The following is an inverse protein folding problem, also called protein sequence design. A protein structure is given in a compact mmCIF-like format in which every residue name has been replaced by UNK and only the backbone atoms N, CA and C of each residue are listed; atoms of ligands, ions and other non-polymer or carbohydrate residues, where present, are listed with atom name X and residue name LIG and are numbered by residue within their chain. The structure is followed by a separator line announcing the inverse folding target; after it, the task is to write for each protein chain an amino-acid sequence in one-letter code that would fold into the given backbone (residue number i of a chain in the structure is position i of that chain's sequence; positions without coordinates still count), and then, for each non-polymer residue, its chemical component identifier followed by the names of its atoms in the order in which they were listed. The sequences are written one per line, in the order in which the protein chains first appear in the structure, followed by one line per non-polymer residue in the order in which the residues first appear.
data_IF_273361349673
#
_entry.id   IF_273361349673
#
_cell.length_a   1.000
_cell.length_b   1.000
_cell.length_c   1.000
_cell.angle_alpha   90.00
_cell.angle_beta   90.00
_cell.angle_gamma   90.00
#
_symmetry.space_group_name_H-M   'P 1'
#
loop_
_entity.id
_entity.type
_entity.pdbx_description
1 polymer ?
#
# COMPACT_ATOMS: atom_id res chain seq x y z
N UNK A 1 -6.12 -26.05 16.49
CA UNK A 1 -5.48 -25.02 15.58
C UNK A 1 -6.42 -24.03 15.70
N UNK A 2 -5.97 -22.47 15.62
CA UNK A 2 -6.62 -21.32 15.96
C UNK A 2 -6.28 -20.93 14.58
N UNK A 3 -7.33 -20.54 13.64
CA UNK A 3 -7.32 -20.32 12.26
C UNK A 3 -6.29 -19.01 12.11
N UNK A 4 -5.32 -18.96 11.28
CA UNK A 4 -4.47 -17.83 11.55
C UNK A 4 -5.46 -16.67 10.38
N UNK A 5 -5.73 -15.52 10.87
CA UNK A 5 -6.69 -14.55 10.41
C UNK A 5 -5.89 -14.12 9.26
N UNK A 6 -5.94 -14.13 8.04
CA UNK A 6 -5.25 -13.54 6.94
C UNK A 6 -4.89 -11.94 6.99
N UNK A 7 -3.97 -11.22 6.84
CA UNK A 7 -4.32 -10.08 6.83
C UNK A 7 -4.53 -9.07 6.04
N UNK A 8 -5.56 -7.90 5.93
CA UNK A 8 -6.21 -7.17 4.92
C UNK A 8 -5.43 -5.88 4.96
N UNK A 9 -5.21 -5.55 3.24
CA UNK A 9 -4.84 -4.39 3.17
C UNK A 9 -5.00 -2.80 2.52
N UNK A 10 -4.89 -1.86 3.10
CA UNK A 10 -5.11 -1.06 2.79
C UNK A 10 -4.55 -0.19 1.67
N UNK A 11 -4.36 0.33 0.45
CA UNK A 11 -3.43 1.08 0.14
C UNK A 11 -3.95 2.20 -0.42
N UNK A 12 -2.82 3.19 0.44
CA UNK A 12 -3.07 4.48 0.56
C UNK A 12 -1.70 5.30 -0.48
N UNK A 13 -2.56 5.66 -1.63
CA UNK A 13 -1.60 6.56 -2.40
C UNK A 13 -1.92 8.30 -2.74
N UNK A 14 -0.98 9.35 -1.86
CA UNK A 14 -0.94 10.32 -2.17
C UNK A 14 -0.60 10.88 -3.61
N UNK A 15 -1.26 11.68 -4.63
CA UNK A 15 -0.49 11.89 -5.25
C UNK A 15 -0.46 13.47 -5.60
N UNK A 16 0.84 14.24 -6.65
CA UNK A 16 0.41 15.37 -7.09
C UNK A 16 -0.91 15.53 -7.97
N UNK A 17 -0.35 14.97 -9.36
CA UNK A 17 -0.97 15.25 -10.64
C UNK A 17 -1.68 13.33 -11.21
N UNK A 18 -0.46 12.78 -11.46
CA UNK A 18 -0.04 11.58 -12.16
C UNK A 18 0.82 10.49 -11.38
N UNK A 19 0.29 9.17 -12.07
CA UNK A 19 1.10 7.84 -11.50
C UNK A 19 1.63 7.47 -12.63
N UNK A 20 3.13 7.03 -12.40
CA UNK A 20 3.87 6.33 -13.14
C UNK A 20 3.55 4.99 -13.67
N UNK A 21 3.60 4.97 -15.03
CA UNK A 21 2.97 3.47 -15.34
C UNK A 21 3.87 2.64 -14.77
N UNK A 22 5.36 2.16 -14.78
CA UNK A 22 5.68 1.28 -13.55
C UNK A 22 5.23 0.96 -12.26
N UNK A 23 4.77 2.27 -11.42
CA UNK A 23 4.29 2.41 -9.96
C UNK A 23 2.73 1.50 -9.95
N UNK A 24 1.95 2.26 -11.42
CA UNK A 24 0.96 1.49 -11.72
C UNK A 24 0.67 -0.37 -12.22
N UNK A 25 2.26 -0.60 -12.91
CA UNK A 25 2.14 -1.74 -12.98
C UNK A 25 2.72 -2.54 -11.77
N UNK A 26 3.41 -2.41 -10.95
CA UNK A 26 3.91 -2.76 -9.21
C UNK A 26 2.59 -2.21 -8.22
N UNK A 27 1.33 -1.53 -8.24
CA UNK A 27 0.21 -1.78 -8.02
C UNK A 27 -0.64 -3.07 -8.08
N UNK A 28 -0.92 -2.90 -9.61
CA UNK A 28 -1.36 -4.12 -10.43
C UNK A 28 -1.02 -5.63 -9.63
N UNK A 29 0.50 -5.83 -10.25
CA UNK A 29 1.00 -7.01 -9.75
C UNK A 29 1.13 -7.47 -8.08
N UNK A 30 0.82 -6.00 -7.32
CA UNK A 30 0.61 -6.40 -5.87
C UNK A 30 -0.76 -7.17 -5.46
N UNK A 31 -1.46 -5.84 -6.14
CA UNK A 31 -3.29 -6.38 -6.36
C UNK A 31 -3.82 -7.82 -6.29
N UNK A 32 -2.98 -8.47 -7.89
CA UNK A 32 -3.12 -9.94 -8.13
C UNK A 32 -2.28 -10.63 -7.15
N UNK A 33 -0.96 -10.23 -6.60
CA UNK A 33 -0.20 -11.69 -5.51
C UNK A 33 -0.92 -11.58 -4.20
N UNK A 34 -1.74 -10.71 -3.45
CA UNK A 34 -2.08 -10.44 -2.86
C UNK A 34 -4.16 -11.42 -2.30
N UNK A 35 -4.58 -11.34 -3.74
CA UNK A 35 -5.70 -12.01 -4.23
C UNK A 35 -5.21 -13.42 -4.23
N UNK A 36 -4.09 -13.73 -5.08
CA UNK A 36 -3.78 -15.48 -4.98
C UNK A 36 -3.49 -15.47 -3.04
N UNK A 37 -3.01 -15.23 -2.54
CA UNK A 37 -2.94 -15.33 -1.30
C UNK A 37 -4.01 -15.13 -0.72
N UNK A 38 -4.90 -15.07 -0.72
CA UNK A 38 -6.22 -14.51 -0.27
C UNK A 38 -6.33 -13.65 0.69
N UNK A 39 -5.63 -12.53 0.45
CA UNK A 39 -6.04 -11.12 1.43
C UNK A 39 -6.65 -9.89 0.65
N UNK A 40 -7.34 -9.41 1.66
CA UNK A 40 -8.50 -8.55 1.05
C UNK A 40 -7.58 -7.40 0.90
N UNK A 41 -7.74 -6.79 -0.33
CA UNK A 41 -7.26 -5.11 -0.41
C UNK A 41 -8.65 -4.23 -0.85
N UNK A 42 -8.22 -2.98 -0.43
CA UNK A 42 -8.57 -1.95 -0.56
C UNK A 42 -7.71 -0.86 -0.99
N UNK A 43 -7.63 0.19 -1.89
CA UNK A 43 -7.15 1.01 -2.87
C UNK A 43 -7.83 1.81 -2.52
N UNK A 44 -6.97 3.59 -2.02
CA UNK A 44 -7.36 5.08 -2.84
C UNK A 44 -6.62 5.94 -2.76
N UNK A 45 -6.59 6.87 -3.61
CA UNK A 45 -5.70 8.09 -3.81
C UNK A 45 -6.03 9.32 -3.53
N UNK A 46 -5.45 10.18 -3.58
CA UNK A 46 -5.98 11.68 -3.03
C UNK A 46 -4.72 12.50 -3.83
N UNK A 47 -5.61 13.42 -5.22
CA UNK A 47 -4.46 14.45 -5.76
C UNK A 47 -4.98 15.56 -4.75
N UNK A 48 -2.97 16.12 -4.52
CA UNK A 48 -3.74 17.16 -3.97
C UNK A 48 -1.94 17.88 -4.06
N UNK A 49 -1.87 19.07 -3.94
CA UNK A 49 -0.24 19.86 -4.06
C UNK A 49 0.14 19.66 -2.53
N UNK A 50 -0.17 19.63 -1.68
CA UNK A 50 0.14 19.45 -0.28
C UNK A 50 0.32 18.14 0.02
N UNK A 51 0.78 17.18 0.01
CA UNK A 51 1.25 15.29 0.42
C UNK A 51 1.17 15.50 1.77
N UNK A 52 1.75 15.89 2.82
CA UNK A 52 0.73 15.88 4.05
C UNK A 52 -0.21 16.02 4.39
N UNK A 53 -1.28 16.47 3.94
CA UNK A 53 -2.24 16.79 3.25
C UNK A 53 -2.86 15.30 2.86
N UNK A 54 -2.69 15.29 1.93
CA UNK A 54 -3.15 14.21 1.70
C UNK A 54 -2.85 12.42 2.96
N UNK A 55 -1.95 12.58 3.14
CA UNK A 55 -1.55 11.43 3.81
C UNK A 55 -2.75 11.75 5.08
N UNK A 56 -2.96 12.72 6.03
CA UNK A 56 -3.95 12.58 6.96
C UNK A 56 -5.14 12.52 6.35
N UNK A 57 -5.64 12.80 5.11
CA UNK A 57 -6.85 12.48 4.99
C UNK A 57 -6.72 11.36 4.37
N UNK A 58 -5.99 10.46 3.59
CA UNK A 58 -5.87 8.89 3.04
C UNK A 58 -5.92 7.80 4.55
N UNK A 59 -5.50 8.28 5.72
CA UNK A 59 -5.27 7.88 6.79
C UNK A 59 -6.88 7.75 7.66
N UNK A 60 -7.25 9.23 7.83
CA UNK A 60 -8.73 9.33 8.42
C UNK A 60 -9.61 8.01 7.32
N UNK A 61 -9.68 8.24 6.23
CA UNK A 61 -10.71 7.34 5.72
C UNK A 61 -10.29 5.72 5.94
N UNK A 62 -8.86 5.62 6.23
CA UNK A 62 -8.17 4.34 6.38
C UNK A 62 -9.53 4.02 8.03
N UNK A 63 -9.11 4.65 8.80
CA UNK A 63 -9.47 4.42 10.65
C UNK A 63 -11.21 4.15 10.69
N UNK A 64 -11.82 4.46 8.89
CA UNK A 64 -13.21 4.12 9.14
C UNK A 64 -13.31 3.14 8.94
N UNK A 65 -12.53 2.04 7.95
CA UNK A 65 -12.54 1.02 7.56
C UNK A 65 -12.25 -0.23 8.56
N UNK A 66 -12.34 -1.73 7.89
CA UNK A 66 -11.91 -2.57 8.74
C UNK A 66 -11.06 -2.97 8.12
N UNK A 67 -10.00 -2.43 7.16
CA UNK A 67 -8.69 -2.96 7.34
C UNK A 67 -7.64 -2.90 8.32
N UNK A 68 -6.85 -4.04 8.22
CA UNK A 68 -5.79 -4.23 9.31
C UNK A 68 -4.35 -3.99 8.93
N UNK A 69 -3.91 -3.30 7.67
CA UNK A 69 -2.86 -2.13 7.67
C UNK A 69 -2.96 -1.25 6.62
N UNK A 70 -1.97 0.38 6.81
CA UNK A 70 -2.26 0.37 5.71
C UNK A 70 -1.15 0.72 5.04
N UNK A 71 -1.22 0.40 3.97
CA UNK A 71 0.15 0.56 3.44
C UNK A 71 0.36 2.01 1.97
N UNK A 72 1.41 2.84 2.34
CA UNK A 72 1.62 3.78 1.59
C UNK A 72 2.70 3.71 0.64
N UNK A 73 2.16 4.29 -0.68
CA UNK A 73 2.68 3.80 -1.88
C UNK A 73 2.87 5.27 -2.64
N UNK A 74 4.04 5.84 -2.69
CA UNK A 74 4.23 6.95 -3.33
C UNK A 74 3.82 6.99 -5.31
N UNK A 75 3.44 7.91 -6.04
CA UNK A 75 3.06 7.34 -7.02
C UNK A 75 3.91 7.48 -8.08
N UNK A 76 5.12 6.95 -7.52
CA UNK A 76 6.31 7.36 -8.61
C UNK A 76 7.37 6.17 -8.48
N UNK A 77 7.27 5.43 -7.46
CA UNK A 77 7.81 4.58 -6.76
C UNK A 77 7.50 2.84 -7.83
N UNK A 78 8.47 2.26 -8.22
CA UNK A 78 8.78 0.94 -9.11
C UNK A 78 8.93 -0.21 -7.85
N UNK A 79 8.50 -0.98 -7.50
CA UNK A 79 8.35 -2.31 -6.32
C UNK A 79 8.13 -3.38 -7.25
N UNK A 80 8.20 -4.85 -6.49
CA UNK A 80 7.99 -6.22 -6.91
C UNK A 80 7.07 -6.30 -5.42
N UNK A 81 5.89 -7.10 -5.56
CA UNK A 81 4.76 -7.42 -4.83
C UNK A 81 5.67 -7.94 -3.43
N UNK A 82 7.06 -9.09 -3.65
CA UNK A 82 7.60 -9.78 -2.50
C UNK A 82 8.22 -8.55 -1.48
N UNK A 83 8.43 -7.82 -1.59
CA UNK A 83 8.37 -6.42 -0.66
C UNK A 83 7.62 -6.13 0.22
N UNK A 84 6.36 -6.22 -0.51
CA UNK A 84 5.24 -6.05 0.76
C UNK A 84 4.75 -7.38 1.70
N UNK A 85 4.93 -8.16 1.01
CA UNK A 85 4.64 -9.48 1.56
C UNK A 85 5.37 -9.92 2.29
N UNK A 86 6.88 -9.18 2.36
CA UNK A 86 7.84 -9.58 3.20
C UNK A 86 7.39 -8.73 4.97
N UNK A 87 7.02 -7.47 4.49
CA UNK A 87 6.70 -6.45 5.27
C UNK A 87 5.09 -7.14 6.23
N UNK A 88 4.41 -8.03 5.81
CA UNK A 88 3.25 -8.63 6.06
C UNK A 88 3.93 -9.77 7.04
N UNK A 89 4.84 -10.47 6.69
CA UNK A 89 5.79 -11.87 7.76
C UNK A 89 6.30 -10.86 8.51
N UNK A 90 6.78 -9.54 8.65
CA UNK A 90 7.58 -9.22 9.64
C UNK A 90 6.89 -9.12 11.03
N UNK A 91 5.60 -8.61 10.66
CA UNK A 91 4.66 -8.58 11.96
C UNK A 91 5.02 -7.35 13.16
N UNK A 92 5.22 -6.58 12.60
CA UNK A 92 4.83 -5.22 13.30
C UNK A 92 4.60 -4.18 13.16
N UNK A 93 4.56 -3.27 13.93
CA UNK A 93 3.04 -2.14 14.28
C UNK A 93 4.00 -0.90 13.00
N UNK A 94 5.20 -0.70 12.60
CA UNK A 94 5.01 0.08 11.68
C UNK A 94 6.19 -0.78 10.89
N UNK A 95 6.69 -0.88 9.38
CA UNK A 95 7.94 -1.51 8.51
C UNK A 95 7.70 -0.98 7.34
N UNK A 96 9.27 -0.41 6.88
CA UNK A 96 9.09 0.35 5.83
C UNK A 96 10.23 -0.36 4.59
N UNK A 97 9.98 -0.27 3.92
CA UNK A 97 11.07 -1.14 2.74
C UNK A 97 11.64 0.16 2.02
N UNK A 98 13.03 -0.21 2.01
CA UNK A 98 13.91 0.59 1.01
C UNK A 98 13.54 0.74 -0.20
N UNK A 99 13.52 1.86 -1.22
CA UNK A 99 13.63 1.93 -2.54
C UNK A 99 14.66 2.61 -3.72
N UNK A 100 14.98 2.36 -4.25
CA UNK A 100 16.11 3.30 -5.09
C UNK A 100 15.52 4.89 -5.63
N UNK A 101 16.26 5.81 -4.81
CA UNK A 101 15.57 7.53 -5.21
C UNK A 101 15.65 7.67 -6.49
N UNK A 102 17.05 6.88 -6.89
CA UNK A 102 17.85 7.51 -8.62
C UNK A 102 18.60 6.11 -8.84
N UNK A 103 17.85 5.78 -10.41
CA UNK A 103 18.55 4.86 -10.91
C UNK A 103 20.08 5.46 -11.43
#
# INVERSE_FOLDING_TARGET
MEKEIKPTVYIAMPCYDSVKINTMLSVIKLIQQLAKSGIEVGINTMKSPLIHQARNYLTSVFLTTKYQYLLFIDSDVEFEPESVMRMLVAKKDIVCTPYRVKA
#
